data_IF_656018650021
#
_entry.id   IF_656018650021
#
_cell.length_a   1.000
_cell.length_b   1.000
_cell.length_c   1.000
_cell.angle_alpha   90.00
_cell.angle_beta   90.00
_cell.angle_gamma   90.00
#
_symmetry.space_group_name_H-M   'P 1'
#
loop_
_entity.id
_entity.type
_entity.pdbx_description
1 polymer ?
#
# COMPACT_ATOMS: atom_id res chain seq x y z
N UNK A 1 -15.23 66.51 -14.45
CA UNK A 1 -15.38 66.44 -12.50
C UNK A 1 -16.56 66.36 -12.73
N UNK A 2 -17.30 65.08 -11.51
CA UNK A 2 -16.80 64.59 -10.52
C UNK A 2 -17.82 63.08 -11.05
N UNK A 3 -16.53 62.32 -10.20
CA UNK A 3 -17.27 60.83 -9.33
C UNK A 3 -18.77 60.80 -8.63
N UNK A 4 -19.37 59.54 -8.79
CA UNK A 4 -19.76 59.35 -7.86
C UNK A 4 -20.53 57.69 -8.57
N UNK A 5 -19.96 56.81 -8.64
CA UNK A 5 -20.10 55.46 -7.62
C UNK A 5 -20.83 55.87 -6.39
N UNK A 6 -21.86 54.79 -5.88
CA UNK A 6 -21.85 54.05 -5.44
C UNK A 6 -23.39 53.57 -5.21
N UNK A 7 -24.41 52.66 -4.87
CA UNK A 7 -25.39 52.14 -4.50
C UNK A 7 -25.90 51.73 -5.90
N UNK A 8 -26.91 50.75 -5.87
CA UNK A 8 -27.00 49.58 -5.07
C UNK A 8 -26.89 48.25 -6.20
N UNK A 9 -25.70 47.29 -6.05
CA UNK A 9 -25.61 45.93 -6.48
C UNK A 9 -26.03 45.47 -5.83
N UNK A 10 -27.74 45.30 -5.51
CA UNK A 10 -28.02 44.29 -3.96
C UNK A 10 -28.29 42.75 -4.86
N UNK A 11 -26.93 41.97 -3.78
CA UNK A 11 -26.68 40.52 -3.38
C UNK A 11 -27.89 39.57 -4.00
N UNK A 12 -27.92 39.37 -5.42
CA UNK A 12 -28.08 38.05 -5.13
C UNK A 12 -26.62 36.92 -4.91
N UNK A 13 -26.82 36.33 -3.66
CA UNK A 13 -26.13 35.47 -2.92
C UNK A 13 -26.66 34.18 -3.24
N UNK A 14 -26.08 33.77 -4.09
CA UNK A 14 -26.06 32.34 -4.32
C UNK A 14 -25.88 31.55 -3.77
N UNK A 15 -26.22 31.18 -3.01
CA UNK A 15 -25.94 29.87 -1.82
C UNK A 15 -24.98 29.15 -2.62
N UNK A 16 -23.89 28.85 -1.95
CA UNK A 16 -22.67 28.06 -2.18
C UNK A 16 -23.31 26.28 -2.14
N UNK A 17 -23.35 25.57 -2.78
CA UNK A 17 -23.18 23.97 -2.69
C UNK A 17 -23.07 23.87 -1.66
N UNK A 18 -23.62 22.93 -0.63
CA UNK A 18 -23.53 22.58 0.22
C UNK A 18 -23.03 21.37 0.30
N UNK A 19 -21.37 21.04 0.50
CA UNK A 19 -21.02 19.82 0.28
C UNK A 19 -20.84 18.77 1.58
N UNK A 20 -21.59 18.94 2.47
CA UNK A 20 -21.74 18.86 3.67
C UNK A 20 -22.50 17.74 3.58
N UNK A 21 -23.62 17.66 2.58
CA UNK A 21 -24.78 17.44 2.41
C UNK A 21 -24.63 16.08 1.21
N UNK A 22 -23.95 16.51 0.13
CA UNK A 22 -23.20 15.92 -0.62
C UNK A 22 -22.61 14.75 -0.07
N UNK A 23 -21.40 15.26 0.56
CA UNK A 23 -20.66 13.91 1.38
C UNK A 23 -21.35 12.92 2.37
N UNK A 24 -22.33 13.29 2.84
CA UNK A 24 -23.79 12.35 3.14
C UNK A 24 -23.78 11.71 2.26
N UNK A 25 -24.80 12.37 1.58
CA UNK A 25 -25.33 11.36 0.53
C UNK A 25 -24.52 10.42 0.02
N UNK A 26 -23.09 10.94 -0.66
CA UNK A 26 -21.98 9.93 -1.31
C UNK A 26 -21.77 8.73 -0.03
N UNK A 27 -22.17 9.20 1.17
CA UNK A 27 -21.94 8.02 2.09
C UNK A 27 -22.55 7.36 1.85
N UNK A 28 -23.84 7.10 2.10
CA UNK A 28 -25.22 6.62 1.37
C UNK A 28 -25.60 5.99 0.45
N UNK A 29 -24.99 6.30 -0.42
CA UNK A 29 -25.56 5.76 -1.54
C UNK A 29 -24.36 4.94 -2.07
N UNK A 30 -22.90 5.43 -1.79
CA UNK A 30 -21.86 4.02 -1.96
C UNK A 30 -21.49 3.30 -0.95
N UNK A 31 -21.99 3.41 0.61
CA UNK A 31 -21.40 2.77 1.62
C UNK A 31 -20.39 3.29 2.32
N UNK A 32 -20.20 2.96 3.71
CA UNK A 32 -19.12 3.02 4.75
C UNK A 32 -17.78 3.07 3.88
N UNK A 33 -17.52 1.88 3.41
CA UNK A 33 -16.04 1.21 3.30
C UNK A 33 -15.24 2.32 1.99
N UNK A 34 -16.16 2.45 0.97
CA UNK A 34 -15.80 3.06 -0.55
C UNK A 34 -16.12 4.56 -0.30
N UNK A 35 -16.73 5.17 0.82
CA UNK A 35 -16.57 6.30 1.30
C UNK A 35 -15.31 6.61 1.74
N UNK A 36 -15.19 5.99 2.84
CA UNK A 36 -14.04 6.73 3.64
C UNK A 36 -12.63 5.88 2.69
N UNK A 37 -12.25 5.30 2.30
CA UNK A 37 -11.08 4.68 1.56
C UNK A 37 -10.77 5.26 0.31
N UNK A 38 -12.03 6.41 -0.30
CA UNK A 38 -12.05 7.12 -1.66
C UNK A 38 -12.68 8.43 -2.08
N UNK A 39 -13.94 8.32 -1.34
CA UNK A 39 -14.95 9.47 -1.53
C UNK A 39 -14.57 10.50 -0.46
N UNK A 40 -14.08 10.73 0.80
CA UNK A 40 -13.86 11.22 1.76
C UNK A 40 -12.96 12.17 2.10
N UNK A 41 -11.62 11.86 0.63
CA UNK A 41 -10.50 12.46 0.01
C UNK A 41 -10.85 13.50 -0.98
N UNK A 42 -12.27 13.75 -1.13
CA UNK A 42 -12.69 14.83 -2.23
C UNK A 42 -12.94 15.99 -1.82
N UNK A 43 -11.98 16.98 -1.64
CA UNK A 43 -12.68 18.03 -1.12
C UNK A 43 -13.44 19.09 -2.59
N UNK A 44 -14.32 20.12 -2.00
CA UNK A 44 -14.84 21.11 -3.16
C UNK A 44 -13.98 22.42 -2.88
N UNK A 45 -13.63 22.62 -3.75
CA UNK A 45 -12.61 24.14 -4.49
C UNK A 45 -13.49 24.90 -4.87
N UNK A 46 -14.17 24.85 -5.67
CA UNK A 46 -14.92 26.07 -6.36
C UNK A 46 -16.42 25.66 -7.45
N UNK A 47 -17.46 26.20 -7.12
CA UNK A 47 -18.76 26.60 -8.17
C UNK A 47 -18.41 26.86 -9.30
N UNK A 48 -18.79 26.85 -10.75
CA UNK A 48 -19.16 27.32 -11.77
C UNK A 48 -20.35 27.21 -12.27
N UNK A 49 -20.75 27.83 -13.17
CA UNK A 49 -22.02 27.95 -13.83
C UNK A 49 -22.69 26.65 -14.01
N UNK A 50 -21.52 26.17 -14.87
CA UNK A 50 -21.48 24.55 -15.71
C UNK A 50 -20.72 23.50 -15.28
N UNK A 51 -19.93 23.62 -13.84
CA UNK A 51 -18.96 22.83 -13.43
C UNK A 51 -18.31 23.21 -12.30
N UNK A 52 -17.99 22.12 -11.82
CA UNK A 52 -17.68 22.25 -9.88
C UNK A 52 -15.95 21.86 -10.18
N UNK A 53 -15.21 22.39 -9.55
CA UNK A 53 -14.22 21.95 -9.70
C UNK A 53 -14.10 21.39 -7.80
N UNK A 54 -12.95 20.19 -8.19
CA UNK A 54 -13.25 19.38 -6.91
C UNK A 54 -11.30 18.55 -7.49
N UNK A 55 -10.93 18.85 -5.87
CA UNK A 55 -9.87 18.67 -5.37
C UNK A 55 -9.60 16.92 -4.57
N UNK A 56 -8.63 16.21 -5.25
CA UNK A 56 -7.81 14.90 -5.18
C UNK A 56 -6.47 15.02 -4.73
N UNK A 57 -6.55 14.40 -3.73
CA UNK A 57 -4.78 14.15 -3.36
C UNK A 57 -4.19 13.74 -4.61
N UNK A 58 -4.55 12.68 -5.03
CA UNK A 58 -4.03 12.15 -6.09
C UNK A 58 -3.68 11.91 -7.51
N UNK A 59 -3.83 11.64 -8.57
CA UNK A 59 -3.83 11.54 -10.56
C UNK A 59 -4.95 10.04 -9.51
N UNK A 60 -4.48 9.20 -9.50
CA UNK A 60 -4.61 7.98 -9.23
C UNK A 60 -6.14 7.89 -9.02
N UNK A 61 -6.21 8.44 -7.90
CA UNK A 61 -7.60 8.86 -6.91
C UNK A 61 -8.50 9.56 -7.93
N UNK A 62 -8.23 10.50 -8.57
CA UNK A 62 -9.24 11.12 -9.95
C UNK A 62 -9.42 10.15 -10.51
N UNK A 63 -8.97 9.16 -11.62
CA UNK A 63 -9.08 8.52 -12.45
C UNK A 63 -9.86 7.28 -11.95
N UNK A 64 -9.71 7.01 -10.56
CA UNK A 64 -10.44 5.72 -10.25
C UNK A 64 -11.52 6.39 -9.90
N UNK A 65 -12.49 7.66 -9.19
CA UNK A 65 -13.39 7.89 -9.35
C UNK A 65 -13.86 8.32 -10.39
N UNK A 66 -13.34 8.89 -11.79
CA UNK A 66 -13.63 9.32 -12.52
C UNK A 66 -14.13 8.02 -13.38
N UNK A 67 -13.85 7.05 -13.09
CA UNK A 67 -13.95 5.46 -13.84
C UNK A 67 -14.96 5.03 -13.37
N UNK A 68 -15.41 4.85 -12.11
CA UNK A 68 -16.23 4.33 -11.14
C UNK A 68 -17.81 4.86 -10.91
N UNK A 69 -17.49 6.12 -10.44
CA UNK A 69 -18.49 6.92 -9.63
C UNK A 69 -18.60 8.71 -10.13
N UNK A 70 -17.91 9.00 -11.03
CA UNK A 70 -18.21 9.89 -11.56
C UNK A 70 -19.75 9.92 -12.36
N UNK A 71 -20.68 9.38 -12.96
CA UNK A 71 -21.78 9.79 -13.47
C UNK A 71 -23.09 9.77 -12.11
N UNK A 72 -22.41 9.10 -10.90
CA UNK A 72 -23.41 8.54 -10.05
C UNK A 72 -23.29 9.97 -8.75
N UNK A 73 -21.78 10.46 -8.81
CA UNK A 73 -21.55 11.55 -8.20
C UNK A 73 -22.53 12.58 -8.94
N UNK A 74 -22.45 12.58 -10.03
CA UNK A 74 -22.60 13.95 -10.94
C UNK A 74 -24.25 14.04 -10.79
N UNK A 75 -24.92 12.91 -11.16
CA UNK A 75 -26.26 12.78 -10.53
C UNK A 75 -26.56 13.08 -9.39
N UNK A 76 -25.99 12.94 -8.27
CA UNK A 76 -26.32 13.36 -6.53
C UNK A 76 -25.58 15.04 -6.82
N UNK A 77 -25.27 15.18 -7.37
CA UNK A 77 -24.69 17.42 -7.19
C UNK A 77 -25.92 17.64 -8.14
N UNK A 78 -26.30 17.09 -8.90
CA UNK A 78 -27.29 17.55 -10.14
C UNK A 78 -28.76 17.56 -9.56
N UNK A 79 -28.92 16.70 -8.39
CA UNK A 79 -30.63 16.88 -7.48
C UNK A 79 -30.38 17.81 -6.30
N UNK A 80 -29.05 18.83 -6.21
CA UNK A 80 -28.83 19.89 -5.48
C UNK A 80 -28.72 21.13 -6.51
N UNK A 81 -27.94 20.56 -8.23
CA UNK A 81 -28.26 22.47 -8.21
C UNK A 81 -28.01 21.25 -10.44
N UNK A 82 -28.67 21.87 -10.78
CA UNK A 82 -29.33 21.13 -12.11
C UNK A 82 -28.54 21.57 -12.82
N UNK A 83 -27.86 22.84 -13.14
CA UNK A 83 -27.16 23.94 -13.65
C UNK A 83 -25.84 23.39 -14.26
N UNK A 84 -24.88 22.29 -13.16
CA UNK A 84 -23.87 21.83 -13.48
C UNK A 84 -23.68 20.10 -13.95
N UNK A 85 -22.87 20.51 -15.19
CA UNK A 85 -23.11 19.26 -15.89
C UNK A 85 -21.78 18.46 -16.33
N UNK A 86 -20.74 18.43 -15.43
CA UNK A 86 -19.29 18.47 -15.21
C UNK A 86 -18.55 18.61 -14.16
N UNK A 87 -17.82 17.36 -13.96
CA UNK A 87 -16.87 17.98 -12.33
C UNK A 87 -15.62 17.85 -13.28
N UNK A 88 -14.62 18.69 -12.76
CA UNK A 88 -13.51 18.88 -12.67
C UNK A 88 -12.72 18.71 -11.67
N UNK A 89 -11.32 18.32 -12.28
CA UNK A 89 -10.25 17.99 -10.62
C UNK A 89 -9.42 18.74 -11.18
N UNK A 90 -8.93 18.87 -10.01
CA UNK A 90 -7.42 19.65 -9.48
C UNK A 90 -6.94 18.60 -8.85
N UNK A 91 -5.51 18.34 -8.48
CA UNK A 91 -4.93 17.16 -8.12
C UNK A 91 -3.82 18.49 -6.91
N UNK A 92 -4.00 18.74 -5.57
CA UNK A 92 -3.16 19.09 -4.71
C UNK A 92 -2.19 18.38 -4.12
N UNK A 93 -1.32 18.71 -5.23
CA UNK A 93 0.30 17.83 -4.77
C UNK A 93 0.32 19.26 -3.59
N UNK A 94 0.64 18.41 -2.68
CA UNK A 94 1.07 19.57 -1.58
C UNK A 94 2.23 20.49 -1.77
N UNK A 95 1.89 21.73 -2.45
CA UNK A 95 2.54 22.86 -2.24
C UNK A 95 2.87 23.01 -0.71
N UNK A 96 4.34 22.65 -0.13
CA UNK A 96 4.33 23.91 1.02
C UNK A 96 4.62 25.29 0.92
N UNK A 97 3.70 25.68 1.33
CA UNK A 97 3.76 27.20 1.59
C UNK A 97 5.22 27.74 2.24
N UNK A 98 5.69 29.07 1.44
CA UNK A 98 5.81 30.14 1.83
C UNK A 98 6.52 31.00 0.66
N UNK A 99 5.62 32.46 0.62
CA UNK A 99 6.52 33.73 0.00
C UNK A 99 7.61 33.71 -0.43
N UNK A 100 7.44 34.48 -2.04
CA UNK A 100 8.34 35.65 -1.61
C UNK A 100 7.40 36.52 -2.66
N UNK A 101 6.81 37.87 -2.55
CA UNK A 101 6.97 38.78 -3.79
C UNK A 101 8.16 39.34 -4.55
N UNK A 102 7.49 39.48 -5.81
CA UNK A 102 8.58 40.82 -6.47
C UNK A 102 8.66 40.38 -8.12
N UNK A 103 8.48 41.30 -8.90
CA UNK A 103 8.68 40.89 -9.96
C UNK A 103 7.79 40.71 -11.37
N UNK A 104 6.97 41.80 -10.86
CA UNK A 104 6.51 42.32 -12.55
C UNK A 104 7.42 42.38 -13.55
N UNK A 105 7.61 41.66 -14.63
CA UNK A 105 8.03 42.49 -16.05
C UNK A 105 8.85 41.55 -16.80
N UNK A 106 8.00 40.55 -17.08
CA UNK A 106 8.66 39.05 -18.46
C UNK A 106 7.35 39.01 -19.13
N UNK A 107 6.10 39.35 -19.45
CA UNK A 107 5.28 38.58 -19.58
C UNK A 107 4.78 38.81 -21.36
N UNK A 108 5.62 39.25 -21.59
CA UNK A 108 5.87 39.47 -23.46
C UNK A 108 6.63 38.38 -24.52
N UNK A 109 7.74 37.76 -23.61
CA UNK A 109 8.13 37.03 -24.51
C UNK A 109 7.82 35.27 -24.25
N UNK A 110 7.13 35.22 -23.55
CA UNK A 110 6.60 33.74 -23.29
C UNK A 110 5.23 33.05 -24.28
N UNK A 111 4.75 33.78 -24.79
CA UNK A 111 3.71 33.44 -25.58
C UNK A 111 4.23 32.74 -27.01
N UNK A 112 5.61 33.06 -27.47
CA UNK A 112 5.72 32.44 -28.50
C UNK A 112 6.76 31.08 -28.22
N UNK A 113 7.37 31.07 -27.09
CA UNK A 113 8.08 29.85 -26.70
C UNK A 113 7.47 28.58 -26.37
N UNK A 114 6.07 29.20 -26.08
CA UNK A 114 4.96 27.73 -25.40
C UNK A 114 4.49 27.14 -26.58
N UNK A 115 4.71 27.87 -27.76
CA UNK A 115 3.68 27.02 -28.99
C UNK A 115 4.61 26.59 -29.96
N UNK A 116 5.72 25.73 -29.00
CA UNK A 116 6.67 24.42 -29.87
C UNK A 116 7.06 23.23 -28.93
N UNK A 117 6.85 23.20 -27.77
CA UNK A 117 6.76 21.97 -26.61
C UNK A 117 4.91 22.07 -25.71
N UNK A 118 4.16 21.96 -26.33
CA UNK A 118 2.88 21.52 -25.68
C UNK A 118 2.61 20.59 -26.78
N UNK A 119 3.21 19.13 -26.51
CA UNK A 119 2.19 18.17 -27.27
C UNK A 119 1.25 17.91 -26.69
N UNK A 120 0.28 18.65 -27.56
CA UNK A 120 -1.18 18.67 -27.19
C UNK A 120 -1.57 16.43 -26.42
N UNK A 121 -1.50 16.13 -25.67
CA UNK A 121 -1.73 14.98 -25.00
C UNK A 121 -3.23 14.45 -25.36
N UNK A 122 -3.18 14.10 -26.90
CA UNK A 122 -3.91 12.79 -27.36
C UNK A 122 -4.33 11.79 -26.76
N UNK A 123 -5.90 11.66 -26.14
CA UNK A 123 -5.77 10.50 -25.48
C UNK A 123 -5.62 9.12 -26.64
N UNK A 124 -4.40 9.08 -26.36
CA UNK A 124 -4.08 7.42 -27.23
C UNK A 124 -4.05 6.62 -26.13
N UNK A 125 -3.81 5.40 -26.74
CA UNK A 125 -3.30 4.01 -25.83
C UNK A 125 -2.20 4.00 -25.58
N UNK A 126 -1.08 4.95 -26.22
CA UNK A 126 0.09 4.92 -26.09
C UNK A 126 0.61 5.46 -24.81
N UNK A 127 -0.03 6.05 -23.73
CA UNK A 127 1.01 6.52 -22.74
C UNK A 127 1.05 5.00 -21.43
N UNK A 128 1.22 3.64 -21.67
CA UNK A 128 1.01 2.52 -20.87
C UNK A 128 1.98 2.43 -20.64
N UNK A 129 3.20 2.11 -21.45
CA UNK A 129 4.97 2.10 -21.36
C UNK A 129 5.47 3.09 -20.43
N UNK A 130 4.64 2.57 -19.34
CA UNK A 130 5.83 3.36 -17.82
C UNK A 130 6.78 2.43 -17.41
N UNK A 131 7.86 2.43 -18.45
CA UNK A 131 8.97 1.74 -17.82
C UNK A 131 9.90 2.90 -17.20
N UNK A 132 10.04 2.82 -15.75
CA UNK A 132 11.31 3.17 -15.15
C UNK A 132 12.75 3.06 -15.14
N UNK A 133 13.26 4.09 -15.56
CA UNK A 133 14.90 3.71 -16.02
C UNK A 133 15.50 3.40 -15.41
N UNK A 134 14.79 3.57 -13.76
CA UNK A 134 15.86 3.26 -12.61
C UNK A 134 15.87 1.36 -12.59
N UNK A 135 14.87 0.98 -12.99
CA UNK A 135 14.27 -0.64 -12.51
C UNK A 135 15.35 -1.32 -13.68
N UNK A 136 16.66 -0.89 -13.95
CA UNK A 136 17.40 -1.62 -15.33
C UNK A 136 18.27 -2.93 -14.50
N UNK A 137 18.74 -4.22 -14.61
CA UNK A 137 19.74 -4.88 -14.93
C UNK A 137 20.67 -4.72 -14.37
N UNK A 138 21.09 -2.92 -14.36
CA UNK A 138 22.78 -2.80 -13.63
C UNK A 138 22.20 -2.26 -12.08
N UNK A 139 20.69 -2.00 -11.71
CA UNK A 139 20.51 -1.73 -10.39
C UNK A 139 19.98 -2.61 -9.60
N UNK A 140 19.73 -3.97 -10.34
CA UNK A 140 19.55 -4.66 -9.87
C UNK A 140 20.33 -5.94 -8.82
N UNK A 141 20.21 -5.91 -7.48
CA UNK A 141 21.58 -6.39 -6.80
C UNK A 141 20.87 -7.91 -6.92
N UNK A 142 22.36 -8.37 -7.10
CA UNK A 142 22.29 -10.12 -6.93
C UNK A 142 22.52 -10.17 -5.51
N UNK A 143 21.60 -11.75 -5.15
CA UNK A 143 21.63 -12.34 -4.20
C UNK A 143 21.90 -13.31 -4.28
N UNK A 144 21.95 -15.04 -3.20
CA UNK A 144 21.71 -15.77 -3.41
C UNK A 144 19.87 -16.27 -3.97
N UNK A 145 19.29 -15.58 -3.12
CA UNK A 145 17.71 -15.59 -3.37
C UNK A 145 16.82 -15.32 -4.24
N UNK A 146 17.67 -14.25 -5.39
CA UNK A 146 17.20 -13.93 -6.75
C UNK A 146 18.36 -13.57 -7.95
N UNK A 147 18.94 -14.80 -7.71
CA UNK A 147 20.37 -15.01 -8.69
C UNK A 147 19.63 -15.94 -9.95
N UNK A 148 18.48 -16.82 -9.24
CA UNK A 148 17.77 -17.65 -11.22
C UNK A 148 17.04 -17.00 -11.69
N UNK A 149 16.30 -16.10 -11.19
CA UNK A 149 15.18 -14.84 -11.50
C UNK A 149 15.78 -14.06 -12.57
N UNK A 150 17.08 -13.46 -11.86
CA UNK A 150 17.74 -12.62 -12.80
C UNK A 150 18.10 -13.34 -14.08
N UNK A 151 19.14 -14.33 -13.61
CA UNK A 151 19.69 -15.09 -15.27
C UNK A 151 18.69 -15.58 -16.21
N UNK A 152 17.23 -15.93 -16.04
CA UNK A 152 16.31 -16.50 -16.67
C UNK A 152 15.92 -15.49 -17.04
N UNK A 153 15.78 -14.10 -16.46
CA UNK A 153 15.16 -12.75 -17.30
C UNK A 153 16.40 -12.14 -17.89
N UNK A 154 17.31 -12.31 -17.93
CA UNK A 154 18.77 -12.04 -18.95
C UNK A 154 18.58 -13.20 -20.33
N UNK A 155 18.84 -13.94 -19.82
CA UNK A 155 18.39 -15.24 -20.89
C UNK A 155 17.24 -14.48 -21.97
N UNK A 156 15.42 -14.51 -21.28
CA UNK A 156 14.79 -14.40 -22.27
C UNK A 156 14.85 -12.73 -23.31
N UNK A 157 16.03 -11.90 -23.11
CA UNK A 157 16.43 -10.94 -23.06
C UNK A 157 17.34 -11.06 -24.67
N UNK A 158 17.88 -12.13 -24.39
CA UNK A 158 19.30 -12.69 -25.64
C UNK A 158 18.07 -13.03 -26.12
N UNK A 159 17.49 -14.47 -26.19
CA UNK A 159 16.71 -15.19 -27.39
C UNK A 159 15.38 -15.07 -26.61
N UNK A 160 14.98 -14.56 -27.50
CA UNK A 160 12.79 -14.54 -27.90
C UNK A 160 12.32 -15.67 -28.30
N UNK A 161 11.55 -15.46 -27.48
CA UNK A 161 10.19 -16.79 -27.80
C UNK A 161 10.78 -18.64 -27.39
N UNK A 162 12.24 -18.75 -27.01
CA UNK A 162 12.64 -20.13 -26.63
C UNK A 162 11.82 -20.61 -25.20
N UNK A 163 12.33 -19.28 -24.48
CA UNK A 163 11.60 -19.62 -23.29
C UNK A 163 10.07 -18.85 -23.41
N UNK A 164 8.99 -19.28 -23.35
CA UNK A 164 8.00 -18.53 -23.57
C UNK A 164 6.74 -19.46 -22.83
N UNK A 165 6.13 -19.04 -22.07
CA UNK A 165 5.88 -17.77 -21.27
C UNK A 165 7.37 -18.24 -20.29
N UNK A 166 7.77 -16.65 -19.79
CA UNK A 166 8.81 -16.76 -18.31
C UNK A 166 7.63 -16.30 -17.77
N UNK A 167 7.30 -16.92 -16.26
CA UNK A 167 6.55 -17.02 -14.98
C UNK A 167 7.60 -16.59 -14.17
N UNK A 168 7.69 -15.28 -13.76
CA UNK A 168 8.25 -14.62 -12.23
C UNK A 168 7.70 -14.81 -11.16
N UNK A 169 7.92 -15.58 -9.91
CA UNK A 169 7.04 -15.42 -9.02
C UNK A 169 7.93 -15.23 -7.29
N UNK A 170 7.01 -14.93 -7.03
CA UNK A 170 7.56 -14.28 -5.12
C UNK A 170 6.79 -13.77 -4.58
N UNK A 171 6.55 -13.39 -3.28
CA UNK A 171 6.00 -12.37 -2.16
C UNK A 171 5.87 -11.20 -2.63
N UNK A 172 5.66 -9.88 -1.86
CA UNK A 172 5.33 -8.65 -2.33
C UNK A 172 7.00 -8.19 -1.89
N UNK A 173 7.13 -7.48 -3.01
CA UNK A 173 7.78 -6.32 -2.53
C UNK A 173 9.86 -6.93 -3.10
N UNK A 174 9.64 -7.95 -3.70
CA UNK A 174 11.03 -9.09 -3.92
C UNK A 174 11.35 -8.66 -5.45
N UNK A 175 11.07 -7.40 -5.62
CA UNK A 175 11.64 -7.32 -6.84
C UNK A 175 10.75 -7.67 -8.53
N UNK A 176 10.08 -8.42 -8.55
CA UNK A 176 9.15 -9.04 -9.68
C UNK A 176 9.43 -7.97 -10.65
N UNK A 177 8.55 -6.67 -10.17
CA UNK A 177 8.40 -5.29 -11.24
C UNK A 177 9.75 -4.94 -11.77
N UNK A 178 10.47 -5.05 -10.66
CA UNK A 178 12.18 -4.66 -11.21
C UNK A 178 12.37 -5.18 -12.54
N UNK A 179 12.55 -7.03 -12.17
CA UNK A 179 12.78 -7.41 -13.00
C UNK A 179 12.26 -7.26 -14.98
N UNK A 180 10.73 -6.94 -15.01
CA UNK A 180 9.69 -7.06 -15.62
C UNK A 180 10.32 -5.35 -16.42
N UNK A 181 10.61 -4.57 -15.16
CA UNK A 181 10.91 -3.24 -16.29
C UNK A 181 12.51 -3.23 -16.91
N UNK A 182 13.75 -4.11 -16.23
CA UNK A 182 14.69 -4.45 -16.90
C UNK A 182 14.65 -4.99 -18.14
N UNK A 183 13.66 -6.00 -18.29
CA UNK A 183 13.53 -6.96 -19.30
C UNK A 183 13.02 -5.97 -20.25
N UNK A 184 11.70 -5.15 -20.02
CA UNK A 184 11.04 -4.06 -21.09
C UNK A 184 12.36 -3.21 -21.20
N UNK A 185 13.32 -2.64 -20.40
CA UNK A 185 14.08 -1.41 -20.84
C UNK A 185 15.13 -1.94 -21.81
N UNK A 186 15.61 -3.32 -21.83
CA UNK A 186 16.30 -3.98 -22.87
C UNK A 186 15.45 -4.32 -24.24
N UNK A 187 14.18 -4.29 -24.15
CA UNK A 187 13.83 -5.00 -25.17
C UNK A 187 13.38 -3.32 -26.17
N UNK A 188 12.69 -2.88 -25.24
CA UNK A 188 12.35 -1.57 -25.88
C UNK A 188 12.57 -0.67 -27.10
N UNK A 189 13.84 -0.94 -27.62
CA UNK A 189 14.01 -0.26 -28.38
C UNK A 189 14.31 -1.09 -29.93
N UNK A 190 14.33 -2.22 -30.13
CA UNK A 190 14.42 -3.20 -31.10
C UNK A 190 12.88 -4.31 -31.47
N UNK A 191 11.84 -4.01 -30.08
CA UNK A 191 10.62 -4.70 -30.51
C UNK A 191 9.52 -3.95 -30.17
N UNK A 192 8.34 -4.04 -30.32
CA UNK A 192 7.03 -3.26 -30.32
C UNK A 192 6.77 -3.99 -29.27
N UNK A 193 7.04 -3.34 -27.80
CA UNK A 193 6.75 -3.97 -26.33
C UNK A 193 5.64 -3.13 -25.89
N UNK A 194 4.65 -4.41 -24.83
CA UNK A 194 4.22 -3.83 -24.04
C UNK A 194 3.74 -4.26 -22.43
N UNK A 195 4.02 -3.42 -21.48
CA UNK A 195 3.91 -3.65 -20.00
C UNK A 195 2.81 -3.08 -20.06
N UNK A 196 2.12 -3.70 -19.09
CA UNK A 196 0.74 -3.41 -18.62
C UNK A 196 0.83 -4.61 -17.27
N UNK A 197 -0.04 -4.19 -16.36
CA UNK A 197 -0.93 -4.52 -15.00
C UNK A 197 -1.79 -5.52 -15.29
N UNK A 198 -2.12 -6.64 -15.20
CA UNK A 198 -3.35 -7.69 -15.04
C UNK A 198 -4.73 -6.91 -14.80
N UNK A 199 -4.72 -6.06 -13.87
CA UNK A 199 -5.66 -4.69 -13.69
C UNK A 199 -6.12 -3.90 -15.08
N UNK A 200 -5.29 -3.47 -15.37
CA UNK A 200 -4.68 -2.32 -16.51
C UNK A 200 -5.97 -3.20 -17.60
N UNK A 201 -5.34 -4.17 -17.77
CA UNK A 201 -5.60 -5.31 -19.38
C UNK A 201 -6.95 -5.08 -18.99
N UNK A 202 -7.57 -5.81 -17.92
CA UNK A 202 -8.96 -5.74 -17.81
C UNK A 202 -10.19 -4.54 -17.54
N UNK A 203 -9.11 -3.50 -16.95
CA UNK A 203 -10.07 -2.26 -17.18
C UNK A 203 -10.13 -1.78 -19.19
N UNK A 204 -9.21 -2.17 -19.80
CA UNK A 204 -8.76 -2.02 -21.23
C UNK A 204 -9.60 -2.97 -21.71
N UNK A 205 -9.77 -3.58 -21.19
CA UNK A 205 -11.41 -4.88 -22.06
C UNK A 205 -12.53 -4.22 -21.85
N UNK A 206 -12.63 -3.94 -20.77
CA UNK A 206 -14.06 -3.32 -20.69
C UNK A 206 -14.11 -2.14 -20.56
N UNK A 207 -13.54 -1.10 -21.09
CA UNK A 207 -13.52 -0.59 -21.66
C UNK A 207 -13.89 -0.10 -23.61
N UNK A 208 -13.30 -1.49 -23.88
CA UNK A 208 -13.63 -1.66 -25.26
C UNK A 208 -14.92 -2.23 -25.44
N UNK A 209 -15.52 -2.97 -24.62
CA UNK A 209 -17.07 -3.43 -24.56
C UNK A 209 -17.59 -2.19 -24.72
N UNK A 210 -17.56 -1.56 -23.80
CA UNK A 210 -18.20 -0.28 -23.17
C UNK A 210 -18.39 0.92 -24.46
N UNK A 211 -17.22 0.58 -25.45
CA UNK A 211 -17.11 1.89 -26.72
C UNK A 211 -16.96 1.13 -27.92
N UNK A 212 -17.80 0.20 -27.91
CA UNK A 212 -17.82 -1.14 -28.87
C UNK A 212 -16.54 -1.11 -29.89
N UNK A 213 -15.53 -0.85 -29.29
CA UNK A 213 -13.79 -0.75 -29.31
C UNK A 213 -13.16 -1.98 -29.85
N UNK A 214 -13.79 -3.22 -29.83
CA UNK A 214 -13.23 -4.64 -29.65
C UNK A 214 -12.28 -4.84 -30.72
N UNK A 215 -12.32 -4.33 -31.68
CA UNK A 215 -11.25 -5.05 -32.82
C UNK A 215 -10.27 -3.76 -32.69
N UNK A 216 -10.52 -2.88 -32.04
CA UNK A 216 -9.11 -1.71 -31.81
C UNK A 216 -8.22 -2.57 -30.47
N UNK A 217 -9.29 -3.30 -29.87
CA UNK A 217 -7.99 -3.66 -28.23
C UNK A 217 -7.82 -4.80 -28.93
N UNK A 218 -8.18 -5.80 -29.40
CA UNK A 218 -7.82 -6.92 -30.00
C UNK A 218 -6.40 -6.82 -30.95
N UNK A 219 -6.71 -5.92 -32.19
CA UNK A 219 -5.42 -5.59 -32.74
C UNK A 219 -4.35 -4.80 -32.15
N UNK A 220 -4.81 -3.94 -30.67
CA UNK A 220 -3.35 -3.22 -30.06
C UNK A 220 -2.74 -4.53 -29.05
N UNK A 221 -3.70 -5.38 -28.72
CA UNK A 221 -2.57 -6.04 -27.78
C UNK A 221 -2.10 -7.27 -28.53
N UNK A 222 -2.47 -7.80 -29.61
CA UNK A 222 -1.88 -9.00 -30.49
C UNK A 222 -0.70 -8.25 -31.25
N UNK A 223 -1.10 -6.88 -31.41
CA UNK A 223 -0.01 -6.60 -32.45
C UNK A 223 1.49 -6.15 -31.65
N UNK A 224 1.98 -6.70 -30.93
CA UNK A 224 2.91 -6.72 -30.05
C UNK A 224 4.35 -8.19 -30.01
N UNK A 225 5.42 -7.58 -30.00
CA UNK A 225 6.36 -8.64 -30.04
C UNK A 225 6.89 -9.22 -28.74
N UNK A 226 6.61 -8.29 -27.79
CA UNK A 226 6.83 -8.62 -26.43
C UNK A 226 6.17 -7.80 -25.72
N UNK A 227 5.06 -9.07 -24.82
CA UNK A 227 4.19 -8.46 -23.60
C UNK A 227 4.28 -8.89 -22.68
N UNK A 228 4.40 -7.97 -21.22
CA UNK A 228 4.82 -8.00 -20.14
C UNK A 228 3.81 -7.94 -19.14
N UNK A 229 3.08 -9.04 -18.53
CA UNK A 229 2.05 -8.93 -17.53
C UNK A 229 2.57 -8.43 -16.16
N UNK A 230 1.96 -7.56 -15.16
CA UNK A 230 2.61 -7.63 -13.93
C UNK A 230 1.37 -7.77 -13.16
N UNK A 231 1.87 -8.49 -12.09
CA UNK A 231 0.86 -8.90 -11.15
C UNK A 231 -0.40 -9.49 -11.77
N UNK A 232 -0.28 -10.85 -11.97
CA UNK A 232 -1.46 -12.03 -12.72
C UNK A 232 -2.28 -12.28 -11.71
N UNK A 233 -2.29 -12.05 -10.41
CA UNK A 233 -3.33 -12.15 -9.78
C UNK A 233 -4.71 -11.63 -9.00
N UNK A 234 -4.38 -10.02 -10.15
CA UNK A 234 -5.20 -9.32 -10.13
C UNK A 234 -6.54 -9.38 -11.23
N UNK A 235 -6.20 -10.83 -11.72
CA UNK A 235 -7.35 -11.06 -12.90
C UNK A 235 -8.57 -12.01 -12.52
N UNK A 236 -8.23 -12.04 -11.17
CA UNK A 236 -9.14 -12.83 -10.22
C UNK A 236 -10.52 -12.79 -10.75
N UNK A 237 -11.88 -13.68 -10.78
CA UNK A 237 -13.25 -13.53 -11.24
C UNK A 237 -13.99 -13.28 -12.51
N UNK A 238 -13.45 -12.95 -12.54
CA UNK A 238 -13.80 -12.36 -14.26
C UNK A 238 -13.70 -13.38 -15.22
N UNK A 239 -14.34 -14.33 -15.57
CA UNK A 239 -14.51 -15.60 -16.16
C UNK A 239 -14.06 -14.94 -17.90
N UNK A 240 -15.75 -13.67 -18.12
CA UNK A 240 -15.49 -13.45 -20.01
C UNK A 240 -14.04 -12.85 -19.82
N UNK A 241 -13.61 -11.65 -19.01
CA UNK A 241 -12.45 -11.26 -19.24
C UNK A 241 -10.88 -12.15 -19.28
N UNK A 242 -11.09 -13.57 -18.51
CA UNK A 242 -9.88 -14.34 -18.16
C UNK A 242 -10.26 -15.32 -19.66
N UNK A 243 -11.19 -15.26 -20.53
CA UNK A 243 -11.40 -16.09 -21.55
C UNK A 243 -10.81 -15.09 -22.78
N UNK A 244 -10.93 -13.29 -23.07
CA UNK A 244 -10.51 -12.94 -24.01
C UNK A 244 -8.85 -12.63 -23.59
N UNK A 245 -8.21 -13.20 -22.36
CA UNK A 245 -6.85 -12.68 -21.99
C UNK A 245 -6.27 -14.49 -22.62
N UNK A 246 -7.27 -14.93 -22.26
CA UNK A 246 -6.33 -16.80 -23.14
C UNK A 246 -6.85 -16.70 -24.07
N UNK A 247 -7.81 -16.07 -25.25
CA UNK A 247 -7.58 -16.18 -26.33
C UNK A 247 -6.32 -15.13 -27.00
N UNK A 248 -6.64 -13.68 -26.72
CA UNK A 248 -4.76 -13.01 -26.66
C UNK A 248 -3.89 -13.97 -26.08
N UNK A 249 -3.42 -14.17 -25.41
CA UNK A 249 -2.62 -15.11 -24.91
C UNK A 249 -2.07 -16.12 -25.94
N UNK A 250 -3.14 -17.00 -26.82
CA UNK A 250 -2.66 -17.91 -27.57
C UNK A 250 -2.06 -16.99 -29.16
N UNK A 251 -2.81 -16.56 -29.09
CA UNK A 251 -2.81 -15.80 -30.63
C UNK A 251 -1.09 -14.92 -30.42
N UNK A 252 -1.17 -14.52 -29.43
CA UNK A 252 0.20 -13.75 -29.34
C UNK A 252 1.52 -15.16 -29.54
N UNK A 253 1.04 -15.93 -29.01
CA UNK A 253 2.09 -17.56 -28.91
C UNK A 253 2.10 -17.98 -29.72
N UNK A 254 1.14 -18.02 -31.19
CA UNK A 254 1.28 -18.98 -31.70
C UNK A 254 2.02 -17.74 -33.25
N UNK A 255 1.54 -16.66 -32.64
CA UNK A 255 2.56 -15.26 -33.48
C UNK A 255 3.91 -15.12 -33.05
N UNK A 256 4.71 -16.13 -32.32
CA UNK A 256 5.75 -15.74 -31.51
C UNK A 256 6.14 -14.76 -30.80
N UNK A 257 5.40 -13.95 -30.17
CA UNK A 257 5.47 -13.24 -29.45
C UNK A 257 5.80 -13.61 -28.10
N UNK A 258 6.88 -12.44 -27.90
CA UNK A 258 7.55 -13.29 -26.18
C UNK A 258 6.75 -12.80 -25.08
N UNK A 259 6.13 -13.55 -24.18
CA UNK A 259 5.34 -13.39 -22.71
C UNK A 259 6.15 -13.46 -21.92
N UNK A 260 6.18 -12.55 -20.82
CA UNK A 260 6.59 -12.38 -19.53
C UNK A 260 5.49 -12.18 -18.64
N UNK A 261 5.37 -12.49 -17.51
CA UNK A 261 4.47 -13.30 -16.56
C UNK A 261 5.04 -12.67 -14.83
N UNK A 262 4.56 -11.96 -13.92
CA UNK A 262 5.01 -11.77 -12.77
C UNK A 262 3.28 -11.74 -12.00
N UNK A 263 3.93 -12.99 -10.86
CA UNK A 263 2.96 -13.34 -9.71
C UNK A 263 3.49 -13.11 -8.52
N UNK A 264 2.46 -13.06 -7.63
CA UNK A 264 2.66 -13.27 -5.78
C UNK A 264 2.94 -14.84 -5.52
N UNK A 265 2.30 -15.89 -6.44
CA UNK A 265 2.29 -17.16 -6.59
C UNK A 265 2.90 -18.11 -7.16
N UNK A 266 3.09 -18.81 -7.14
CA UNK A 266 3.20 -20.29 -8.51
C UNK A 266 1.71 -20.15 -9.19
N UNK A 267 1.93 -20.89 -10.79
CA UNK A 267 0.67 -20.86 -11.47
C UNK A 267 -0.59 -22.00 -10.89
N UNK A 268 0.03 -23.07 -10.38
CA UNK A 268 -1.08 -23.54 -9.18
C UNK A 268 -1.52 -23.20 -8.42
N UNK A 269 -1.05 -22.15 -7.95
CA UNK A 269 -1.86 -21.67 -6.41
C UNK A 269 -2.66 -20.35 -6.68
N UNK A 270 -2.53 -20.44 -8.31
CA UNK A 270 -3.61 -18.72 -8.30
C UNK A 270 -5.42 -19.33 -7.95
N UNK A 271 -5.95 -18.51 -7.19
CA UNK A 271 -7.08 -18.70 -6.67
C UNK A 271 -8.50 -17.79 -8.16
N UNK A 272 -9.17 -19.09 -8.45
CA UNK A 272 -10.24 -18.07 -9.10
C UNK A 272 -9.41 -17.25 -10.63
N UNK A 273 -8.76 -17.87 -10.67
CA UNK A 273 -8.05 -18.19 -12.53
C UNK A 273 -8.41 -19.70 -13.06
N UNK A 274 -8.88 -19.65 -14.24
CA UNK A 274 -9.45 -20.97 -15.25
C UNK A 274 -8.19 -21.38 -15.25
N UNK A 275 -8.20 -22.80 -15.60
CA UNK A 275 -7.23 -23.67 -15.37
C UNK A 275 -6.33 -24.09 -16.32
N UNK A 276 -7.46 -23.58 -17.67
CA UNK A 276 -6.41 -23.51 -19.19
C UNK A 276 -5.55 -22.51 -18.86
N UNK A 277 -5.75 -21.83 -18.46
CA UNK A 277 -4.58 -20.34 -17.86
C UNK A 277 -3.22 -20.61 -17.04
N UNK A 278 -3.70 -21.00 -15.94
CA UNK A 278 -2.72 -22.19 -15.32
C UNK A 278 -2.01 -22.90 -15.68
N UNK A 279 -2.23 -23.98 -16.73
CA UNK A 279 -1.37 -24.91 -17.36
C UNK A 279 -0.36 -23.93 -18.51
N UNK A 280 -1.38 -23.08 -19.24
CA UNK A 280 -0.46 -22.19 -20.21
C UNK A 280 0.98 -21.79 -19.29
N UNK A 281 0.64 -21.04 -17.89
CA UNK A 281 1.63 -20.19 -17.39
C UNK A 281 2.51 -21.49 -17.06
N UNK A 282 1.86 -22.52 -16.35
CA UNK A 282 3.03 -23.72 -15.98
C UNK A 282 3.92 -24.49 -17.29
N UNK A 283 3.54 -24.17 -17.99
CA UNK A 283 4.28 -24.73 -19.62
C UNK A 283 5.22 -23.93 -19.98
N UNK A 284 5.40 -22.84 -19.77
CA UNK A 284 6.31 -22.17 -20.02
C UNK A 284 7.98 -22.25 -19.10
N UNK A 285 8.83 -21.07 -19.07
CA UNK A 285 9.98 -21.07 -17.67
C UNK A 285 9.32 -20.70 -16.31
N UNK A 286 9.22 -21.65 -15.51
CA UNK A 286 8.39 -21.14 -14.21
C UNK A 286 9.57 -20.86 -13.24
N UNK A 287 9.98 -19.63 -12.55
CA UNK A 287 10.91 -18.93 -12.18
C UNK A 287 10.71 -18.53 -10.53
N UNK A 288 10.94 -18.96 -9.68
CA UNK A 288 10.70 -18.28 -7.99
C UNK A 288 11.97 -16.76 -8.00
N UNK A 289 11.27 -16.37 -6.93
CA UNK A 289 12.03 -15.48 -6.22
C UNK A 289 11.52 -15.67 -5.10
N UNK A 290 13.14 -15.90 -4.25
CA UNK A 290 12.77 -16.60 -2.87
C UNK A 290 12.96 -15.18 -1.89
N UNK A 291 12.96 -15.34 -0.77
CA UNK A 291 13.02 -14.29 0.91
C UNK A 291 14.33 -13.50 0.28
N UNK A 292 15.02 -12.41 0.79
CA UNK A 292 15.70 -12.14 1.07
C UNK A 292 16.74 -12.69 2.45
N UNK A 293 17.99 -13.14 2.05
CA UNK A 293 18.67 -13.21 2.90
C UNK A 293 19.21 -11.91 3.62
N UNK A 294 19.92 -12.12 4.76
CA UNK A 294 20.41 -11.00 5.47
C UNK A 294 21.79 -10.46 4.57
N UNK A 295 22.78 -10.77 3.88
CA UNK A 295 23.34 -10.33 2.95
C UNK A 295 22.85 -9.72 1.58
N UNK A 296 21.93 -10.04 1.21
CA UNK A 296 21.14 -9.22 0.02
C UNK A 296 20.37 -7.81 0.67
N UNK A 297 20.25 -7.94 1.64
CA UNK A 297 19.58 -6.83 2.78
C UNK A 297 20.46 -5.94 2.50
N UNK A 298 21.18 -6.23 3.46
CA UNK A 298 22.53 -5.45 3.65
C UNK A 298 23.12 -5.08 2.79
N UNK A 299 23.25 -5.58 1.38
CA UNK A 299 24.03 -4.98 0.13
C UNK A 299 23.06 -4.02 -0.61
N UNK A 300 21.25 -4.25 -0.12
CA UNK A 300 20.71 -3.50 -1.13
C UNK A 300 20.27 -2.09 -0.15
N UNK A 301 20.53 -2.15 1.47
CA UNK A 301 20.27 -0.64 2.15
C UNK A 301 22.35 -0.24 1.88
N UNK A 302 22.93 -0.59 1.74
CA UNK A 302 24.49 -0.14 1.72
C UNK A 302 24.16 1.05 0.30
N UNK A 303 24.13 -0.13 -0.95
CA UNK A 303 23.86 0.73 -2.45
C UNK A 303 23.09 1.99 -2.35
N UNK A 304 21.40 1.71 -1.16
CA UNK A 304 20.56 2.82 -1.30
C UNK A 304 21.26 3.50 -0.38
N UNK A 305 21.74 3.49 0.64
CA UNK A 305 22.58 4.64 1.52
C UNK A 305 23.24 5.59 0.91
N UNK A 306 24.48 4.70 -0.24
CA UNK A 306 25.57 5.64 -1.13
C UNK A 306 24.72 6.52 -2.19
N UNK A 307 23.54 6.00 -2.62
CA UNK A 307 22.90 6.93 -4.19
C UNK A 307 22.19 7.66 -2.48
N UNK A 308 21.55 7.85 -1.49
CA UNK A 308 21.01 9.14 -1.33
C UNK A 308 22.31 10.03 -0.37
N UNK A 309 23.51 9.51 -0.29
CA UNK A 309 24.35 10.31 0.70
C UNK A 309 24.55 11.00 -1.20
N UNK A 310 24.62 10.85 -2.12
CA UNK A 310 25.39 11.71 -3.41
C UNK A 310 24.10 12.38 -3.64
N UNK A 311 22.83 12.35 -3.00
CA UNK A 311 21.73 12.75 -3.57
C UNK A 311 21.54 13.96 -2.96
N UNK A 312 22.09 14.26 -1.59
CA UNK A 312 21.68 14.98 -0.17
C UNK A 312 23.13 15.70 0.27
N UNK A 313 24.20 15.00 -0.27
CA UNK A 313 25.78 15.72 0.13
C UNK A 313 25.66 17.03 1.87
N UNK A 314 26.43 16.40 2.86
CA UNK A 314 27.08 16.79 3.79
C UNK A 314 25.47 16.73 5.15
N UNK A 315 23.91 16.21 4.54
CA UNK A 315 23.16 16.30 5.61
C UNK A 315 22.69 14.96 5.87
N UNK A 316 23.34 13.77 5.84
CA UNK A 316 23.06 12.63 5.52
C UNK A 316 24.33 11.56 5.75
N UNK A 317 24.33 11.20 7.15
CA UNK A 317 25.43 10.19 7.59
C UNK A 317 24.74 8.85 8.25
N UNK A 318 24.01 7.92 7.67
CA UNK A 318 23.74 6.50 8.23
C UNK A 318 24.64 5.78 8.63
N UNK A 319 25.22 5.47 9.86
CA UNK A 319 26.27 4.68 10.31
C UNK A 319 26.33 3.22 9.55
N UNK A 320 26.99 2.32 9.72
CA UNK A 320 27.40 1.01 9.21
C UNK A 320 26.66 0.06 10.57
N UNK A 321 26.67 0.68 11.79
CA UNK A 321 25.57 0.21 12.74
C UNK A 321 24.33 0.22 12.39
N UNK A 322 23.74 1.42 12.19
CA UNK A 322 22.70 1.60 11.33
C UNK A 322 22.40 0.72 10.35
N UNK A 323 23.05 0.77 9.35
CA UNK A 323 22.57 0.13 8.03
C UNK A 323 22.42 -1.62 8.34
N UNK A 324 23.31 -2.02 9.35
CA UNK A 324 23.60 -3.50 9.74
C UNK A 324 21.78 -3.88 10.64
N UNK A 325 21.78 -2.87 11.56
CA UNK A 325 20.59 -2.55 12.36
C UNK A 325 19.17 -3.00 11.48
N UNK A 326 18.77 -2.25 10.69
CA UNK A 326 17.72 -2.24 9.47
C UNK A 326 17.80 -3.18 8.98
N UNK A 327 19.07 -3.72 8.24
CA UNK A 327 19.24 -5.24 7.39
C UNK A 327 18.74 -6.25 8.50
N UNK A 328 19.08 -6.35 9.50
CA UNK A 328 18.78 -7.74 10.90
C UNK A 328 17.12 -7.54 10.94
N UNK A 329 16.47 -6.50 10.83
CA UNK A 329 15.09 -6.33 12.03
C UNK A 329 14.28 -6.58 11.17
N UNK A 330 14.59 -5.76 9.68
CA UNK A 330 13.56 -5.95 8.34
C UNK A 330 13.42 -6.70 7.69
N UNK A 331 12.91 -7.84 7.78
CA UNK A 331 13.02 -8.75 6.67
C UNK A 331 11.69 -9.13 6.11
N UNK A 332 10.78 -8.67 6.46
CA UNK A 332 9.59 -8.55 5.03
C UNK A 332 9.59 -8.84 4.18
N UNK A 333 10.13 -7.04 3.27
CA UNK A 333 10.14 -6.95 1.87
C UNK A 333 11.45 -5.86 1.54
N UNK A 334 11.53 -6.03 0.65
CA UNK A 334 12.44 -5.10 0.28
C UNK A 334 12.27 -3.44 0.08
N UNK A 335 10.21 -3.81 -0.16
CA UNK A 335 9.82 -2.37 -0.06
C UNK A 335 9.89 -1.61 1.48
N UNK A 336 9.76 -2.65 2.20
CA UNK A 336 9.86 -2.06 3.70
C UNK A 336 11.25 -1.74 4.24
N UNK A 337 11.91 -2.12 3.88
CA UNK A 337 13.48 -2.07 3.98
C UNK A 337 14.22 -0.54 3.36
N UNK A 338 13.50 -0.67 1.93
CA UNK A 338 13.86 0.89 1.54
C UNK A 338 12.79 1.78 1.90
N UNK A 339 11.72 1.87 2.54
CA UNK A 339 10.76 3.05 3.01
C UNK A 339 11.40 3.13 4.29
N UNK A 340 11.99 2.16 5.32
CA UNK A 340 12.62 2.28 6.51
C UNK A 340 14.02 3.03 6.67
N UNK A 341 14.84 2.78 5.39
CA UNK A 341 15.96 4.03 4.91
C UNK A 341 15.67 5.38 4.40
N UNK A 342 14.15 5.60 3.99
CA UNK A 342 13.75 6.54 3.32
C UNK A 342 13.58 7.68 4.50
N UNK A 343 12.46 6.91 5.74
CA UNK A 343 11.87 7.79 6.70
C UNK A 343 13.13 8.28 7.73
N UNK A 344 14.48 7.24 7.95
CA UNK A 344 15.68 7.80 8.36
C UNK A 344 16.02 9.17 7.81
N UNK A 345 16.27 8.90 6.56
CA UNK A 345 16.61 9.89 6.06
C UNK A 345 15.73 11.00 5.72
N UNK A 346 14.57 10.85 5.95
CA UNK A 346 13.66 12.05 5.88
C UNK A 346 13.42 12.33 7.33
N UNK A 347 13.73 12.20 8.51
CA UNK A 347 14.19 12.43 10.14
C UNK A 347 15.25 13.18 10.11
N UNK A 348 16.16 13.18 9.44
CA UNK A 348 17.74 13.15 9.51
C UNK A 348 17.70 14.82 9.27
N UNK A 349 17.02 14.40 7.24
CA UNK A 349 16.51 16.14 6.85
C UNK A 349 15.66 17.19 7.17
N UNK A 350 14.69 16.82 8.32
CA UNK A 350 14.04 17.46 8.28
C UNK A 350 14.34 18.14 10.09
N UNK A 351 14.96 17.12 10.89
CA UNK A 351 15.83 17.41 12.13
C UNK A 351 17.54 18.28 11.53
N UNK A 352 17.64 17.89 10.99
CA UNK A 352 19.17 18.15 10.57
C UNK A 352 19.95 17.74 11.54
N UNK A 353 19.79 16.36 11.05
CA UNK A 353 20.38 15.11 13.23
C UNK A 353 20.47 14.14 12.16
N UNK A 354 21.46 13.38 12.49
CA UNK A 354 21.63 11.82 12.12
C UNK A 354 21.19 11.60 13.48
N UNK A 355 20.09 10.50 13.06
CA UNK A 355 19.42 9.79 14.46
C UNK A 355 20.38 8.78 15.00
N UNK A 356 20.14 8.79 16.61
CA UNK A 356 20.76 7.36 17.01
C UNK A 356 19.98 6.37 17.45
N UNK A 357 20.56 4.90 17.45
CA UNK A 357 19.90 3.81 17.65
C UNK A 357 18.90 3.71 18.22
N UNK A 358 18.74 4.20 19.51
CA UNK A 358 16.87 4.62 20.31
C UNK A 358 16.55 5.43 19.55
N UNK A 359 16.44 6.42 18.83
CA UNK A 359 15.49 7.06 17.57
C UNK A 359 14.96 6.86 16.94
N UNK A 360 15.77 5.99 16.50
CA UNK A 360 15.64 5.01 14.96
C UNK A 360 14.90 4.08 15.56
N UNK A 361 14.81 3.34 16.79
CA UNK A 361 13.63 2.60 17.42
C UNK A 361 12.30 3.60 17.51
N UNK A 362 12.15 4.56 17.60
CA UNK A 362 10.86 5.20 17.60
C UNK A 362 10.47 5.33 16.35
N UNK A 363 11.31 5.58 15.68
CA UNK A 363 11.29 6.09 13.89
C UNK A 363 10.59 5.10 13.13
N UNK A 364 10.79 3.52 13.25
CA UNK A 364 10.68 2.46 12.88
C UNK A 364 9.79 1.79 13.40
N UNK A 365 8.98 2.13 14.75
CA UNK A 365 8.13 1.35 15.94
C UNK A 365 7.05 0.11 15.30
N UNK A 366 6.66 0.66 14.11
CA UNK A 366 5.56 0.30 12.87
C UNK A 366 6.10 -0.61 11.94
N UNK A 367 7.41 -0.38 11.59
CA UNK A 367 7.97 -1.31 10.33
C UNK A 367 8.83 -2.48 11.45
N UNK A 368 9.62 -1.80 12.41
CA UNK A 368 10.24 -2.97 13.62
C UNK A 368 9.10 -3.56 14.08
N UNK A 369 8.93 -5.06 13.94
CA UNK A 369 7.78 -6.31 14.74
C UNK A 369 8.81 -6.67 15.61
N UNK A 370 8.91 -4.77 16.23
CA UNK A 370 9.24 -5.13 18.30
C UNK A 370 8.36 -5.71 18.07
N UNK A 371 7.75 -6.70 18.75
CA UNK A 371 6.13 -7.89 18.82
C UNK A 371 5.49 -6.93 19.18
N UNK A 372 4.72 -6.77 19.11
CA UNK A 372 3.18 -6.08 19.95
C UNK A 372 3.49 -7.41 21.08
N UNK A 373 3.77 -6.89 21.93
CA UNK A 373 4.52 -7.45 23.39
C UNK A 373 4.58 -9.51 22.93
N UNK A 374 5.75 -9.75 22.96
CA UNK A 374 6.03 -11.25 23.30
C UNK A 374 5.03 -11.45 24.77
N UNK A 375 4.63 -10.81 25.48
CA UNK A 375 3.85 -11.30 26.30
C UNK A 375 2.62 -12.49 25.81
N UNK A 376 2.64 -13.42 25.90
CA UNK A 376 2.11 -14.75 25.51
C UNK A 376 0.57 -14.58 26.76
N UNK A 377 -0.09 -15.08 26.77
CA UNK A 377 -1.14 -15.50 27.51
C UNK A 377 -0.54 -16.49 28.60
N UNK A 378 0.24 -17.52 28.27
CA UNK A 378 1.14 -18.23 29.45
C UNK A 378 2.01 -17.70 29.75
N UNK A 379 2.99 -16.63 29.61
CA UNK A 379 4.06 -16.03 30.30
C UNK A 379 3.04 -15.21 31.55
N UNK A 380 1.87 -14.65 31.37
CA UNK A 380 0.91 -13.49 32.03
C UNK A 380 0.52 -14.69 33.07
N UNK A 381 -0.19 -15.94 32.64
CA UNK A 381 -0.78 -17.01 33.80
C UNK A 381 0.67 -17.24 34.50
N UNK A 382 1.71 -17.56 34.22
CA UNK A 382 2.62 -17.65 35.33
C UNK A 382 3.48 -16.75 36.00
N UNK A 383 3.61 -15.50 35.65
CA UNK A 383 3.83 -14.78 36.34
C UNK A 383 2.70 -14.06 37.57
N UNK A 384 1.61 -14.20 37.10
CA UNK A 384 0.34 -14.27 38.03
C UNK A 384 0.75 -15.62 39.26
N UNK A 385 1.06 -16.81 38.74
CA UNK A 385 0.66 -17.93 39.75
C UNK A 385 1.70 -17.75 40.48
N UNK A 386 2.69 -16.97 40.01
CA UNK A 386 4.15 -16.56 40.97
C UNK A 386 4.01 -16.12 41.94
N UNK A 387 3.09 -14.64 41.62
CA UNK A 387 2.86 -13.37 42.64
C UNK A 387 1.88 -14.24 43.82
N UNK A 388 1.10 -14.93 43.22
CA UNK A 388 -0.33 -15.11 44.30
C UNK A 388 0.13 -16.15 44.82
N UNK A 389 1.38 -17.15 44.91
CA UNK A 389 1.58 -18.13 45.13
C UNK A 389 0.45 -19.93 45.26
N UNK A 390 -0.04 -19.60 44.08
CA UNK A 390 -0.77 -20.72 42.80
C UNK A 390 -0.24 -21.34 42.30
N UNK A 391 -0.90 -22.54 41.85
CA UNK A 391 -0.32 -23.27 40.98
C UNK A 391 -1.06 -23.29 39.56
N UNK A 392 -0.23 -23.59 38.27
CA UNK A 392 -1.22 -22.63 37.32
C UNK A 392 -2.59 -23.80 36.64
N UNK A 393 -2.53 -25.16 37.01
CA UNK A 393 -3.58 -26.48 37.43
C UNK A 393 -5.01 -25.51 37.99
N UNK A 394 -4.33 -24.74 39.36
CA UNK A 394 -5.05 -24.54 40.49
C UNK A 394 -6.41 -23.12 39.89
N UNK A 395 -5.41 -22.17 38.92
CA UNK A 395 -5.76 -20.92 38.34
C UNK A 395 -6.87 -21.53 36.94
N UNK A 396 -6.38 -22.59 36.60
CA UNK A 396 -7.17 -22.96 35.58
C UNK A 396 -8.50 -24.08 36.13
N UNK A 397 -8.78 -24.31 37.08
CA UNK A 397 -10.04 -25.02 38.11
C UNK A 397 -11.02 -24.17 37.62
N UNK A 398 -12.14 -24.95 37.74
CA UNK A 398 -13.76 -24.95 38.11
C UNK A 398 -14.11 -23.78 39.58
N UNK A 399 -13.23 -24.15 39.97
CA UNK A 399 -13.31 -23.80 42.03
C UNK A 399 -13.37 -22.34 41.75
N UNK A 400 -14.11 -21.90 42.92
CA UNK A 400 -14.92 -20.77 43.19
C UNK A 400 -14.06 -19.79 44.31
N UNK A 401 -13.29 -20.66 45.26
CA UNK A 401 -12.41 -19.69 46.05
C UNK A 401 -12.08 -18.23 45.83
N UNK A 402 -11.96 -17.49 46.94
CA UNK A 402 -11.45 -16.32 46.46
C UNK A 402 -9.88 -16.14 46.32
N UNK A 403 -9.35 -16.96 47.04
CA UNK A 403 -8.03 -17.51 46.94
C UNK A 403 -7.78 -17.25 45.75
N UNK A 404 -7.95 -18.36 44.70
CA UNK A 404 -8.37 -18.91 43.19
C UNK A 404 -8.96 -17.70 42.35
N UNK A 405 -10.66 -17.21 42.79
CA UNK A 405 -10.78 -16.15 41.92
C UNK A 405 -9.83 -15.12 41.25
N UNK A 406 -9.51 -14.80 42.83
CA UNK A 406 -9.04 -13.01 42.60
C UNK A 406 -7.80 -13.27 41.55
N UNK A 407 -6.99 -14.26 41.69
CA UNK A 407 -5.26 -14.60 41.00
C UNK A 407 -6.35 -14.66 39.43
N UNK A 408 -6.92 -15.48 39.15
CA UNK A 408 -7.36 -15.95 37.65
C UNK A 408 -7.97 -14.48 36.85
N UNK A 409 -8.57 -13.70 37.81
CA UNK A 409 -10.08 -12.56 37.21
C UNK A 409 -8.07 -11.41 36.84
N UNK A 410 -7.13 -11.14 37.74
CA UNK A 410 -5.93 -10.45 37.12
C UNK A 410 -5.57 -10.90 36.33
N UNK A 411 -5.46 -12.20 36.07
CA UNK A 411 -4.53 -12.60 34.82
C UNK A 411 -5.34 -12.19 33.80
N UNK A 412 -6.88 -12.74 33.87
CA UNK A 412 -7.59 -12.97 32.88
C UNK A 412 -7.83 -10.78 32.39
N UNK A 413 -7.66 -10.06 33.37
CA UNK A 413 -7.44 -8.39 33.02
C UNK A 413 -6.31 -8.11 32.66
N UNK A 414 -5.03 -8.18 32.96
CA UNK A 414 -3.86 -8.58 32.33
C UNK A 414 -3.76 -8.86 30.95
N UNK A 415 -3.84 -10.79 30.57
CA UNK A 415 -4.23 -10.58 29.00
C UNK A 415 -4.92 -9.73 27.92
N UNK A 416 -6.16 -9.69 28.85
CA UNK A 416 -7.23 -8.20 27.92
C UNK A 416 -6.22 -6.99 27.85
N UNK A 417 -5.47 -6.49 29.04
CA UNK A 417 -4.76 -5.06 28.85
C UNK A 417 -3.75 -5.27 27.46
N UNK A 418 -2.47 -6.58 27.89
CA UNK A 418 -1.64 -6.26 27.52
C UNK A 418 -1.13 -7.36 26.14
N UNK A 419 -2.57 -8.21 25.63
CA UNK A 419 -2.37 -8.60 24.17
C UNK A 419 -3.38 -8.36 23.65
N UNK A 420 -3.35 -8.66 22.05
CA UNK A 420 -4.81 -8.64 20.93
C UNK A 420 -5.26 -9.44 20.99
N UNK A 421 -5.52 -10.20 21.99
CA UNK A 421 -6.57 -11.91 21.68
C UNK A 421 -7.79 -11.31 22.11
N UNK A 422 -8.76 -11.73 21.18
CA UNK A 422 -10.19 -11.61 21.45
C UNK A 422 -10.59 -12.25 22.69
N UNK A 423 -11.95 -11.98 22.83
CA UNK A 423 -12.52 -12.53 24.65
C UNK A 423 -12.60 -13.52 24.31
N UNK A 424 -13.08 -14.47 23.25
CA UNK A 424 -13.38 -15.98 23.03
C UNK A 424 -12.10 -16.55 23.45
N UNK A 425 -11.22 -16.35 22.90
CA UNK A 425 -9.25 -16.14 22.54
C UNK A 425 -9.26 -16.29 23.80
N UNK A 426 -9.51 -15.48 24.60
CA UNK A 426 -8.84 -15.61 26.51
C UNK A 426 -9.58 -16.47 26.67
N UNK A 427 -10.99 -16.63 26.66
CA UNK A 427 -11.69 -17.74 27.54
C UNK A 427 -11.97 -19.13 27.08
N UNK A 428 -11.46 -19.36 26.11
CA UNK A 428 -10.57 -20.74 25.68
C UNK A 428 -9.09 -21.19 26.36
N UNK A 429 -8.39 -20.30 26.55
CA UNK A 429 -7.04 -20.13 27.48
C UNK A 429 -7.50 -20.27 28.88
N UNK A 430 -8.10 -19.84 29.38
CA UNK A 430 -8.60 -20.08 31.01
C UNK A 430 -9.56 -21.28 31.63
N UNK A 431 -9.38 -22.06 30.86
CA UNK A 431 -10.15 -23.13 30.63
C UNK A 431 -11.51 -23.19 29.88
N UNK A 432 -11.87 -22.71 28.67
CA UNK A 432 -12.99 -23.14 28.36
C UNK A 432 -14.07 -22.00 28.81
N UNK A 433 -14.02 -21.26 29.40
CA UNK A 433 -14.67 -20.15 29.66
C UNK A 433 -15.73 -18.78 29.01
N UNK A 434 -16.90 -19.27 29.13
CA UNK A 434 -17.72 -18.38 27.97
C UNK A 434 -17.15 -16.63 28.38
N UNK A 435 -16.95 -15.82 26.97
CA UNK A 435 -16.73 -14.35 26.83
C UNK A 435 -17.12 -13.95 27.93
N UNK A 436 -18.38 -13.69 28.11
CA UNK A 436 -19.50 -13.30 29.26
C UNK A 436 -18.02 -13.24 30.66
N UNK A 437 -17.70 -14.38 30.59
CA UNK A 437 -17.16 -14.79 32.51
C UNK A 437 -15.82 -13.81 32.21
N UNK A 438 -15.22 -13.30 30.89
CA UNK A 438 -13.97 -12.93 30.37
C UNK A 438 -14.06 -11.26 30.94
N UNK A 439 -15.59 -10.81 30.61
CA UNK A 439 -16.02 -9.45 30.52
C UNK A 439 -15.99 -8.69 32.10
N UNK A 440 -16.87 -10.00 32.97
CA UNK A 440 -17.05 -9.68 34.47
C UNK A 440 -16.05 -9.97 35.10
N UNK A 441 -15.35 -10.77 34.86
CA UNK A 441 -13.41 -10.75 35.66
C UNK A 441 -13.03 -9.14 35.43
N UNK A 442 -12.65 -8.33 33.97
CA UNK A 442 -12.19 -7.62 33.62
C UNK A 442 -13.35 -6.33 34.66
N UNK A 443 -14.32 -6.07 34.29
CA UNK A 443 -15.30 -5.05 34.99
C UNK A 443 -14.54 -5.01 37.13
N UNK A 444 -14.88 -6.66 37.35
CA UNK A 444 -14.45 -6.76 38.91
C UNK A 444 -13.31 -6.32 39.02
N UNK A 445 -11.94 -6.28 38.36
CA UNK A 445 -10.63 -5.46 38.61
C UNK A 445 -10.59 -4.22 38.79
N UNK A 446 -11.23 -4.08 37.53
CA UNK A 446 -11.23 -2.29 37.07
C UNK A 446 -12.26 -1.80 38.33
N UNK A 447 -13.26 -2.50 39.08
CA UNK A 447 -13.76 -1.84 40.25
C UNK A 447 -12.81 -2.12 41.26
N UNK A 448 -12.06 -3.20 41.45
CA UNK A 448 -11.48 -2.89 42.82
C UNK A 448 -10.45 -2.31 42.63
N UNK A 449 -9.50 -1.76 41.52
CA UNK A 449 -8.67 -1.64 41.45
C UNK A 449 -9.04 0.21 41.90
N UNK A 450 -9.85 0.99 41.68
CA UNK A 450 -10.42 2.01 42.67
C UNK A 450 -10.60 2.34 44.00
N UNK A 451 -11.00 0.79 44.36
CA UNK A 451 -11.38 0.84 46.00
C UNK A 451 -10.21 0.16 46.48
N UNK A 452 -9.51 -0.45 46.09
CA UNK A 452 -7.92 -0.69 46.80
C UNK A 452 -6.40 -0.16 46.03
N UNK A 453 -6.13 0.23 46.97
CA UNK A 453 -4.92 1.22 46.66
C UNK A 453 -3.68 -0.07 46.39
N UNK A 454 -3.92 -0.97 47.38
CA UNK A 454 -2.51 -1.84 47.46
C UNK A 454 -2.88 -2.73 46.23
N UNK A 455 -3.99 -3.51 45.96
CA UNK A 455 -4.25 -4.46 45.02
C UNK A 455 -3.88 -3.62 43.75
N UNK A 456 -4.13 -2.17 43.94
CA UNK A 456 -3.37 -1.40 42.40
C UNK A 456 -2.21 -1.36 42.25
N UNK A 457 -1.50 -0.84 43.13
CA UNK A 457 0.20 -1.04 43.06
C UNK A 457 0.46 -2.14 42.76
N UNK A 458 0.03 -3.61 43.29
CA UNK A 458 0.25 -5.09 43.13
C UNK A 458 0.31 -5.21 41.76
N UNK A 459 -1.05 -4.77 41.03
CA UNK A 459 -1.26 -5.35 39.15
C UNK A 459 -0.50 -4.23 38.35
N UNK A 460 0.23 -2.82 38.97
CA UNK A 460 1.01 -2.18 38.34
C UNK A 460 2.47 -2.72 38.08
N UNK A 461 2.74 -3.50 39.17
CA UNK A 461 4.04 -4.11 39.53
C UNK A 461 3.95 -5.20 38.85
N UNK A 462 2.82 -6.45 38.78
CA UNK A 462 2.69 -6.86 37.63
C UNK A 462 3.14 -7.03 36.32
N UNK A 463 2.33 -5.82 35.98
CA UNK A 463 2.22 -5.34 34.93
C UNK A 463 3.71 -4.77 34.33
N UNK A 464 4.28 -4.05 35.03
CA UNK A 464 6.06 -3.41 34.21
C UNK A 464 6.94 -4.65 34.47
N UNK A 465 6.69 -6.31 35.33
CA UNK A 465 7.23 -7.40 35.56
C UNK A 465 6.98 -7.92 34.31
N UNK A 466 6.01 -7.85 33.68
CA UNK A 466 5.24 -8.81 32.45
C UNK A 466 5.82 -7.79 31.24
N UNK A 467 5.92 -6.29 31.32
CA UNK A 467 6.22 -5.74 30.37
C UNK A 467 7.91 -5.72 29.60
N UNK A 468 8.37 -5.72 30.72
CA UNK A 468 10.16 -5.46 31.14
C UNK A 468 10.25 -6.63 31.65
N UNK A 469 10.25 -7.86 31.06
CA UNK A 469 11.03 -9.28 31.81
C UNK A 469 12.72 -9.03 31.55
N UNK A 470 13.37 -9.27 32.17
CA UNK A 470 14.60 -9.11 31.85
C UNK A 470 15.38 -10.39 31.08
N UNK A 471 14.98 -10.20 30.24
CA UNK A 471 16.29 -10.48 28.99
C UNK A 471 16.88 -9.31 28.23
N UNK A 472 16.59 -7.85 29.01
CA UNK A 472 17.54 -6.95 27.91
C UNK A 472 18.85 -6.56 29.16
N UNK A 473 19.30 -7.50 30.49
CA UNK A 473 19.86 -7.14 30.83
C UNK A 473 21.30 -8.15 30.52
N UNK A 474 22.62 -7.56 29.10
CA UNK A 474 23.49 -7.97 29.30
C UNK A 474 24.44 -7.08 29.42
#
# INVERSE_FOLDING_TARGET
>A
MKNTLNQSTENFSLKKIDWEIIQSEMRDKFGSDIYESWLRKIDFIDEFKNYILISVSTRFIRDWITSRYLDQILQIIKSHRKEINRIEFSINEKKQDKTDEHSSLRNKNIKEYINQKVSFIKDSFLQYNRIDPNKNFKNFILGSSNKLAFEASKKVTQDLAHYNPLYLYGGVGMGKTHLLNAIGLSLKEKNKFMFISAERFMYQFVKSIKSNEMVKFKDYFRNTDVLLIDDIQFMNGKEAMQEEFFHTFNALIDKGSQIIVSADRPPNKLSRIQERIKSRFAGGLVVDIQNTDYELRYKIVKAKTEELKVLYSNQINISEEIQRFISSEISTSIRELVGALNRIVSFSRIYNKVPILSEIKIILKDLLNLSENKVTIDLIQSIVCKFFKIGKNEMLSSRRSRYLVRPRQTAIYLTKLLTSKSLPEIGRAFSNRDHTTVIHSVKTIEKLRKQDNELNINIDNLKNKILYNKENEI
#
